data_IF_252121457098
#
_entry.id   IF_252121457098
#
_cell.length_a   1.000
_cell.length_b   1.000
_cell.length_c   1.000
_cell.angle_alpha   90.00
_cell.angle_beta   90.00
_cell.angle_gamma   90.00
#
_symmetry.space_group_name_H-M   'P 1'
#
loop_
_entity.id
_entity.type
_entity.pdbx_description
1 polymer ?
#
# COMPACT_ATOMS: atom_id res chain seq x y z
N UNK A 1 24.18 -23.24 6.04
CA UNK A 1 23.32 -24.23 6.74
C UNK A 1 22.59 -23.81 7.68
N UNK A 2 21.07 -23.32 7.87
CA UNK A 2 20.04 -23.20 8.92
C UNK A 2 20.53 -22.16 9.92
N UNK A 3 20.25 -21.32 10.75
CA UNK A 3 18.48 -21.04 10.81
C UNK A 3 17.91 -19.99 10.42
N UNK A 4 16.97 -19.37 9.83
CA UNK A 4 15.92 -18.02 10.08
C UNK A 4 15.08 -18.66 10.66
N UNK A 5 14.75 -18.48 11.94
CA UNK A 5 13.42 -18.31 12.97
C UNK A 5 12.51 -17.70 11.98
N UNK A 6 11.66 -18.24 11.85
CA UNK A 6 10.05 -17.68 11.48
C UNK A 6 8.93 -18.21 12.69
N UNK A 7 8.89 -16.79 13.10
CA UNK A 7 7.99 -16.97 14.57
C UNK A 7 6.53 -17.31 13.62
N UNK A 8 6.35 -18.66 14.56
CA UNK A 8 4.68 -19.34 14.09
C UNK A 8 4.08 -18.66 15.50
N UNK A 9 3.01 -17.95 14.68
CA UNK A 9 2.08 -17.45 16.00
C UNK A 9 1.24 -18.96 15.92
N UNK A 10 1.30 -19.41 17.04
CA UNK A 10 -0.09 -20.49 16.92
C UNK A 10 -1.42 -20.42 17.56
N UNK A 11 -2.11 -20.87 16.45
CA UNK A 11 -3.36 -20.59 16.97
C UNK A 11 -3.87 -21.46 17.85
N UNK A 12 -4.48 -20.93 18.73
CA UNK A 12 -5.49 -21.18 20.03
C UNK A 12 -6.65 -21.68 19.48
N UNK A 13 -7.04 -22.83 19.49
CA UNK A 13 -9.08 -22.82 19.55
C UNK A 13 -9.62 -22.35 20.19
N UNK A 14 -9.91 -21.62 20.49
CA UNK A 14 -11.43 -20.60 21.16
C UNK A 14 -12.36 -21.66 20.60
N UNK A 15 -13.54 -21.91 21.93
CA UNK A 15 -14.37 -22.85 21.88
C UNK A 15 -15.45 -22.05 20.86
N UNK A 16 -16.13 -22.54 19.88
CA UNK A 16 -17.55 -21.77 19.43
C UNK A 16 -18.56 -21.14 20.47
N UNK A 17 -18.57 -20.03 20.82
CA UNK A 17 -19.10 -19.20 21.92
C UNK A 17 -20.16 -18.58 20.28
N UNK A 18 -21.40 -18.61 20.55
CA UNK A 18 -22.17 -17.84 20.04
C UNK A 18 -21.70 -16.93 19.87
N UNK A 19 -21.80 -16.58 18.83
CA UNK A 19 -21.64 -14.78 18.02
C UNK A 19 -22.59 -14.33 18.03
N UNK A 20 -23.08 -13.41 18.92
CA UNK A 20 -23.95 -12.32 18.64
C UNK A 20 -23.44 -11.76 17.65
N UNK A 21 -24.74 -11.51 17.01
CA UNK A 21 -24.24 -10.24 15.62
C UNK A 21 -23.85 -9.05 16.13
N UNK A 22 -22.96 -8.78 15.07
CA UNK A 22 -22.10 -7.55 15.15
C UNK A 22 -22.52 -6.95 13.79
N UNK A 23 -23.45 -5.64 14.59
CA UNK A 23 -23.59 -5.02 13.40
C UNK A 23 -22.83 -4.06 12.55
N UNK A 24 -21.92 -3.48 13.56
CA UNK A 24 -20.34 -2.37 13.68
C UNK A 24 -19.30 -3.56 13.68
N UNK A 25 -18.72 -3.80 12.54
CA UNK A 25 -17.70 -4.63 11.78
C UNK A 25 -15.80 -3.69 11.56
N UNK A 26 -15.19 -3.81 11.97
CA UNK A 26 -13.75 -3.01 11.44
C UNK A 26 -13.13 -4.15 10.67
N UNK A 27 -12.64 -4.03 9.59
CA UNK A 27 -11.75 -4.59 8.66
C UNK A 27 -10.57 -4.22 8.58
N UNK A 28 -9.72 -5.05 8.43
CA UNK A 28 -7.81 -4.32 8.00
C UNK A 28 -7.63 -5.25 7.40
N UNK A 29 -7.31 -5.13 6.12
CA UNK A 29 -6.78 -6.66 5.47
C UNK A 29 -5.22 -6.27 4.58
N UNK A 30 -4.75 -6.74 4.49
CA UNK A 30 -3.68 -6.86 3.72
C UNK A 30 -3.37 -8.10 2.31
N UNK A 31 -2.82 -7.28 1.40
CA UNK A 31 -2.27 -7.99 0.05
C UNK A 31 -1.57 -7.67 -0.82
N UNK A 32 -1.31 -8.09 -1.68
CA UNK A 32 -0.39 -7.71 -2.50
C UNK A 32 -1.11 -7.42 -4.14
N UNK A 33 -0.96 -6.45 -4.89
CA UNK A 33 -2.45 -5.94 -5.55
C UNK A 33 -1.79 -6.24 -6.97
N UNK A 34 -0.88 -7.07 -7.37
CA UNK A 34 -0.48 -8.08 -8.42
C UNK A 34 -1.45 -9.35 -8.45
N UNK A 35 -1.21 -9.61 -7.03
CA UNK A 35 -1.43 -11.25 -7.09
C UNK A 35 -3.25 -11.72 -6.15
N UNK A 36 -3.34 -10.31 -5.92
CA UNK A 36 -4.78 -10.02 -4.60
C UNK A 36 -5.06 -11.29 -4.19
N UNK A 37 -5.80 -10.93 -3.29
CA UNK A 37 -6.67 -12.41 -2.46
C UNK A 37 -7.63 -12.67 -2.31
N UNK A 38 -7.92 -13.91 -1.76
CA UNK A 38 -9.37 -14.65 -1.82
C UNK A 38 -10.55 -13.83 -1.10
N UNK A 39 -11.92 -13.86 -1.51
CA UNK A 39 -12.74 -12.58 -1.31
C UNK A 39 -12.92 -12.55 0.23
N UNK A 40 -13.55 -11.42 0.36
CA UNK A 40 -13.18 -10.90 2.35
C UNK A 40 -15.03 -10.21 2.60
N UNK A 41 -14.96 -10.96 3.57
CA UNK A 41 -16.37 -10.85 4.08
C UNK A 41 -16.72 -10.38 5.12
N UNK A 42 -17.33 -9.52 5.09
CA UNK A 42 -17.24 -8.08 6.54
C UNK A 42 -18.99 -8.77 7.31
N UNK A 43 -19.65 -9.47 6.50
CA UNK A 43 -20.85 -10.24 7.29
C UNK A 43 -20.85 -11.48 6.32
N UNK A 44 -20.47 -12.66 6.77
CA UNK A 44 -21.10 -14.05 6.44
C UNK A 44 -21.66 -15.13 6.79
N UNK A 45 -23.53 -15.00 6.85
CA UNK A 45 -24.12 -15.60 7.18
C UNK A 45 -24.69 -14.84 8.38
N UNK A 46 -24.40 -13.52 8.52
CA UNK A 46 -24.75 -13.11 9.78
C UNK A 46 -26.47 -13.18 10.02
N UNK A 47 -26.48 -13.32 11.11
CA UNK A 47 -28.28 -13.19 11.12
C UNK A 47 -29.36 -12.23 11.60
N UNK A 48 -30.59 -12.10 11.36
CA UNK A 48 -31.18 -10.86 11.36
C UNK A 48 -30.95 -10.51 13.39
N UNK A 49 -31.19 -9.32 13.53
CA UNK A 49 -31.61 -8.98 15.29
C UNK A 49 -32.55 -9.92 15.56
N UNK A 50 -33.85 -10.21 14.74
CA UNK A 50 -34.96 -11.06 15.02
C UNK A 50 -35.26 -11.74 14.43
N UNK A 51 -36.41 -12.63 14.89
CA UNK A 51 -37.17 -13.75 13.68
C UNK A 51 -38.37 -13.50 14.14
N UNK A 52 -39.29 -12.94 13.73
CA UNK A 52 -40.64 -12.98 13.52
C UNK A 52 -41.72 -12.81 12.82
N UNK A 53 -42.56 -12.78 12.64
CA UNK A 53 -43.86 -12.65 11.26
C UNK A 53 -43.61 -11.36 10.72
N UNK A 54 -43.32 -10.38 11.44
CA UNK A 54 -42.55 -8.94 10.88
C UNK A 54 -41.63 -8.93 9.88
N UNK A 55 -40.23 -9.63 10.30
CA UNK A 55 -39.16 -10.08 9.75
C UNK A 55 -39.56 -10.39 8.33
N UNK A 56 -40.10 -11.26 7.85
CA UNK A 56 -40.49 -11.88 6.38
C UNK A 56 -40.56 -10.95 5.54
N UNK A 57 -40.76 -9.46 5.74
CA UNK A 57 -41.05 -8.71 4.77
C UNK A 57 -39.81 -7.52 5.50
N UNK A 58 -38.71 -7.94 5.96
CA UNK A 58 -38.17 -7.14 6.08
C UNK A 58 -36.51 -7.17 4.66
N UNK A 59 -36.13 -5.76 4.91
CA UNK A 59 -35.07 -5.70 3.38
C UNK A 59 -34.19 -4.81 4.21
N UNK A 60 -32.79 -4.96 3.39
CA UNK A 60 -31.48 -4.23 3.73
C UNK A 60 -31.55 -3.43 3.02
N UNK A 61 -31.87 -1.85 3.52
CA UNK A 61 -31.34 -0.48 2.95
C UNK A 61 -29.62 -0.46 2.53
N UNK A 62 -29.81 -0.17 1.67
CA UNK A 62 -28.40 -0.26 0.96
C UNK A 62 -27.94 0.81 0.18
N UNK A 63 -28.75 1.89 -0.13
CA UNK A 63 -28.70 3.32 -1.25
C UNK A 63 -28.24 4.26 -0.02
N UNK A 64 -27.40 5.20 -0.04
CA UNK A 64 -27.29 6.50 0.71
C UNK A 64 -26.56 7.21 -0.14
N UNK A 65 -27.49 8.57 -0.64
CA UNK A 65 -26.89 9.61 -1.65
C UNK A 65 -26.02 10.37 -1.28
N UNK A 66 -26.03 10.87 0.00
CA UNK A 66 -25.28 11.46 1.16
C UNK A 66 -23.86 11.08 1.18
N UNK A 67 -23.40 9.77 1.11
CA UNK A 67 -22.32 8.88 1.75
C UNK A 67 -21.86 8.51 -0.17
N UNK A 68 -22.25 9.18 -0.82
CA UNK A 68 -22.54 8.44 -2.23
C UNK A 68 -22.13 6.99 -2.37
N UNK A 69 -22.89 6.00 -1.66
CA UNK A 69 -23.24 4.37 -1.47
C UNK A 69 -24.31 4.45 -2.40
N UNK A 70 -24.32 3.46 -3.42
CA UNK A 70 -25.45 3.19 -4.27
C UNK A 70 -25.29 2.10 -4.09
N UNK A 71 -26.64 1.18 -4.47
CA UNK A 71 -27.62 -0.40 -4.61
C UNK A 71 -28.06 -0.61 -5.84
N UNK A 72 -27.92 -1.48 -6.11
CA UNK A 72 -28.14 -1.63 -7.81
C UNK A 72 -28.27 -3.54 -7.75
N UNK A 73 -29.72 -3.74 -8.33
CA UNK A 73 -29.49 -5.22 -8.05
C UNK A 73 -29.23 -6.05 -9.74
N UNK A 74 -28.79 -7.25 -8.97
CA UNK A 74 -28.08 -8.31 -9.75
C UNK A 74 -28.57 -9.24 -9.63
N UNK A 75 -29.56 -9.73 -10.64
CA UNK A 75 -30.36 -10.95 -10.08
C UNK A 75 -30.49 -11.25 -8.62
N UNK A 76 -30.68 -12.33 -8.02
CA UNK A 76 -30.38 -12.62 -6.76
C UNK A 76 -29.90 -11.62 -5.50
N UNK A 77 -28.89 -11.03 -6.42
CA UNK A 77 -27.98 -10.41 -5.50
C UNK A 77 -28.04 -8.38 -5.55
N UNK A 78 -27.50 -7.55 -4.92
CA UNK A 78 -27.44 -6.26 -4.92
C UNK A 78 -25.61 -6.42 -4.62
N UNK A 79 -25.33 -5.45 -6.13
CA UNK A 79 -24.03 -4.34 -6.16
C UNK A 79 -23.93 -3.15 -5.13
N UNK A 80 -23.05 -3.53 -4.28
CA UNK A 80 -23.23 -2.16 -3.66
C UNK A 80 -21.68 -1.07 -3.87
N UNK A 81 -22.12 -0.18 -4.30
CA UNK A 81 -20.70 0.90 -4.25
C UNK A 81 -20.79 1.74 -3.55
N UNK A 82 -19.50 1.93 -3.02
CA UNK A 82 -18.64 2.79 -2.44
C UNK A 82 -17.97 3.76 -2.84
N UNK A 83 -16.96 4.48 -2.25
CA UNK A 83 -15.70 5.32 -2.26
C UNK A 83 -14.68 4.46 -1.46
N UNK A 84 -13.58 4.28 -1.85
CA UNK A 84 -12.02 4.39 -0.61
C UNK A 84 -11.66 5.31 -0.98
N UNK A 85 -10.56 5.82 -0.01
CA UNK A 85 -9.95 7.10 -0.24
C UNK A 85 -8.63 6.38 0.43
N UNK A 86 -7.33 6.60 -0.54
CA UNK A 86 -6.23 5.91 -0.20
C UNK A 86 -5.68 7.41 0.89
N UNK A 87 -4.73 7.29 1.97
CA UNK A 87 -5.05 8.03 3.11
C UNK A 87 -3.74 9.36 2.80
N UNK A 88 -2.74 9.01 2.00
CA UNK A 88 -1.18 9.71 1.88
C UNK A 88 -1.97 10.79 0.53
N UNK A 89 -2.40 10.17 -0.31
CA UNK A 89 -2.87 11.05 -1.22
C UNK A 89 -4.01 11.95 -1.52
N UNK A 90 -4.95 11.19 -0.94
CA UNK A 90 -6.37 11.59 -1.05
C UNK A 90 -7.05 11.04 -2.06
N UNK A 91 -6.80 10.02 -2.80
CA UNK A 91 -7.20 9.78 -4.19
C UNK A 91 -8.25 8.94 -3.74
N UNK A 92 -9.78 9.12 -4.37
CA UNK A 92 -11.08 8.24 -3.96
C UNK A 92 -11.03 7.43 -5.03
N UNK A 93 -11.33 6.22 -4.71
CA UNK A 93 -11.93 4.94 -5.99
C UNK A 93 -12.84 4.22 -5.39
N UNK A 94 -13.62 3.83 -6.77
CA UNK A 94 -15.28 3.71 -6.56
C UNK A 94 -14.70 1.72 -6.53
N UNK A 95 -15.36 1.11 -5.38
CA UNK A 95 -15.05 -0.30 -4.79
C UNK A 95 -16.67 -1.11 -4.72
N UNK A 96 -16.96 -1.81 -5.56
CA UNK A 96 -18.16 -2.90 -5.81
C UNK A 96 -17.48 -3.83 -4.93
N UNK A 97 -18.74 -3.43 -3.75
CA UNK A 97 -19.17 -4.76 -2.90
C UNK A 97 -20.36 -5.49 -3.58
N UNK A 98 -20.54 -7.16 -3.09
CA UNK A 98 -21.44 -7.98 -3.28
C UNK A 98 -22.59 -8.05 -2.06
N UNK A 99 -23.76 -7.89 -2.33
CA UNK A 99 -24.77 -8.60 -1.06
C UNK A 99 -25.85 -9.20 -1.41
N UNK A 100 -25.93 -10.33 0.05
CA UNK A 100 -27.29 -11.17 -0.35
C UNK A 100 -28.11 -11.12 0.77
N UNK A 101 -29.57 -10.95 1.09
CA UNK A 101 -30.02 -11.75 1.99
C UNK A 101 -30.46 -13.54 1.83
N UNK A 102 -30.00 -14.48 2.89
CA UNK A 102 -30.89 -15.89 2.54
C UNK A 102 -32.24 -15.50 3.46
N UNK A 103 -33.13 -16.08 2.85
CA UNK A 103 -34.27 -16.32 3.30
C UNK A 103 -34.79 -17.10 4.03
N UNK A 104 -35.27 -17.53 5.29
CA UNK A 104 -34.98 -19.54 5.67
C UNK A 104 -36.70 -19.08 6.34
N UNK A 105 -36.91 -20.57 6.60
CA UNK A 105 -37.76 -21.10 7.09
C UNK A 105 -36.82 -21.75 8.25
N UNK A 106 -37.15 -21.04 9.54
CA UNK A 106 -36.67 -21.94 10.62
C UNK A 106 -37.29 -22.73 11.41
N UNK A 107 -39.28 -22.38 11.43
CA UNK A 107 -40.13 -23.20 12.10
C UNK A 107 -39.84 -24.70 12.06
N UNK A 108 -39.71 -25.66 12.89
CA UNK A 108 -40.14 -27.16 12.69
C UNK A 108 -41.20 -27.64 11.89
N UNK A 109 -41.14 -28.70 10.75
CA UNK A 109 -42.00 -28.94 10.13
C UNK A 109 -41.91 -29.27 9.02
N UNK A 110 -42.37 -29.25 8.04
CA UNK A 110 -41.95 -30.10 6.76
C UNK A 110 -41.32 -29.21 5.87
N UNK A 111 -41.34 -27.89 6.05
CA UNK A 111 -40.46 -26.88 5.32
C UNK A 111 -39.15 -26.24 6.22
N UNK A 112 -38.83 -27.09 6.99
CA UNK A 112 -37.44 -26.78 8.02
C UNK A 112 -36.60 -26.65 7.78
N UNK A 113 -35.83 -25.57 7.16
CA UNK A 113 -34.66 -25.39 6.65
C UNK A 113 -33.98 -25.18 4.77
N UNK A 114 -35.66 -24.95 4.48
CA UNK A 114 -35.77 -24.36 3.16
C UNK A 114 -35.23 -22.93 3.20
N UNK A 115 -34.68 -22.65 2.27
CA UNK A 115 -33.26 -21.34 1.86
C UNK A 115 -34.27 -21.16 0.42
N UNK A 116 -33.80 -19.13 0.17
CA UNK A 116 -33.97 -18.83 -1.17
C UNK A 116 -32.55 -17.86 -0.78
N UNK A 117 -31.88 -17.11 -1.39
CA UNK A 117 -31.32 -15.94 -1.77
C UNK A 117 -31.64 -14.79 -2.66
N UNK A 118 -31.73 -13.80 -2.04
CA UNK A 118 -32.56 -12.43 -2.29
C UNK A 118 -31.26 -11.59 -2.17
N UNK A 119 -31.76 -10.40 -3.14
CA UNK A 119 -30.48 -9.03 -3.03
C UNK A 119 -30.84 -8.43 -2.19
N UNK A 120 -30.48 -7.65 -1.19
CA UNK A 120 -30.73 -7.09 -0.06
C UNK A 120 -32.13 -5.94 -0.09
N UNK A 121 -32.25 -5.06 -0.93
CA UNK A 121 -33.37 -4.45 -1.31
C UNK A 121 -34.90 -5.01 -1.09
N UNK A 122 -34.95 -6.21 -1.50
CA UNK A 122 -36.15 -7.09 -1.45
C UNK A 122 -36.80 -7.27 -0.54
N UNK A 123 -37.80 -6.33 -0.51
CA UNK A 123 -38.87 -6.55 0.99
C UNK A 123 -40.15 -7.62 0.69
N UNK A 124 -39.80 -8.60 -0.13
CA UNK A 124 -40.97 -9.40 -0.68
C UNK A 124 -41.19 -10.69 0.67
N UNK A 125 -41.96 -10.62 0.83
CA UNK A 125 -42.34 -12.24 1.88
C UNK A 125 -42.77 -13.26 1.45
N UNK A 126 -41.99 -14.23 1.79
CA UNK A 126 -40.94 -15.36 0.82
C UNK A 126 -41.87 -16.27 1.65
N UNK A 127 -42.47 -17.54 1.25
CA UNK A 127 -42.89 -18.90 1.99
C UNK A 127 -42.91 -19.90 1.15
N UNK A 128 -42.35 -21.33 1.72
CA UNK A 128 -41.98 -22.57 1.60
C UNK A 128 -43.55 -23.16 1.79
N UNK A 129 -44.19 -23.95 0.96
CA UNK A 129 -45.61 -24.51 0.75
C UNK A 129 -45.39 -26.10 1.38
N UNK A 130 -45.90 -26.46 2.11
CA UNK A 130 -46.27 -27.94 1.90
C UNK A 130 -47.04 -28.41 0.94
N UNK A 131 -46.96 -29.56 0.18
CA UNK A 131 -47.57 -29.59 -0.86
C UNK A 131 -48.70 -30.83 -0.09
N UNK A 132 -48.41 -31.59 1.14
CA UNK A 132 -49.47 -32.63 1.65
C UNK A 132 -50.44 -32.00 2.05
N UNK A 133 -50.38 -30.84 3.07
CA UNK A 133 -50.96 -29.98 4.16
C UNK A 133 -51.63 -28.89 3.41
N UNK A 134 -51.17 -28.36 2.01
CA UNK A 134 -51.62 -26.95 1.63
C UNK A 134 -51.17 -26.03 2.74
N UNK A 135 -50.61 -26.03 3.67
CA UNK A 135 -50.10 -25.18 4.74
C UNK A 135 -48.74 -24.48 4.14
N UNK A 136 -48.32 -22.65 4.06
CA UNK A 136 -47.34 -22.11 4.25
C UNK A 136 -46.25 -21.68 5.15
N UNK A 137 -45.50 -22.19 5.31
CA UNK A 137 -44.47 -21.63 6.42
C UNK A 137 -43.66 -20.15 5.69
N UNK A 138 -43.58 -19.54 6.77
CA UNK A 138 -42.51 -17.97 6.23
C UNK A 138 -41.58 -18.58 6.50
N UNK A 139 -40.91 -17.30 5.71
CA UNK A 139 -38.91 -17.42 5.64
C UNK A 139 -38.74 -16.05 6.20
N UNK A 140 -38.92 -16.31 7.63
CA UNK A 140 -39.05 -15.22 9.16
C UNK A 140 -37.40 -14.98 8.76
N UNK A 141 -36.78 -15.66 8.78
CA UNK A 141 -35.20 -15.64 9.28
C UNK A 141 -34.86 -14.69 7.73
N UNK A 142 -33.88 -13.30 8.26
CA UNK A 142 -33.47 -12.23 7.01
C UNK A 142 -31.57 -12.80 7.39
N UNK A 143 -30.74 -13.42 6.59
CA UNK A 143 -29.44 -13.54 7.07
C UNK A 143 -28.73 -12.96 6.16
N UNK A 144 -27.78 -12.06 6.89
CA UNK A 144 -26.85 -11.15 5.92
C UNK A 144 -25.96 -11.17 5.24
N UNK A 145 -25.32 -11.06 4.15
CA UNK A 145 -24.21 -11.65 3.24
C UNK A 145 -23.50 -10.53 2.54
N UNK A 146 -22.16 -9.80 2.92
CA UNK A 146 -21.70 -8.84 1.73
C UNK A 146 -20.54 -9.37 2.05
N UNK A 147 -19.53 -9.06 1.22
CA UNK A 147 -17.98 -8.77 0.84
C UNK A 147 -17.85 -8.50 -0.36
N UNK A 148 -16.53 -8.00 -0.76
CA UNK A 148 -15.64 -7.46 -1.75
C UNK A 148 -14.65 -9.26 -2.31
N UNK A 149 -15.35 -8.96 -3.41
CA UNK A 149 -14.24 -9.73 -4.78
C UNK A 149 -12.96 -9.86 -5.07
N UNK A 150 -12.11 -10.68 -4.97
CA UNK A 150 -10.91 -10.97 -5.39
C UNK A 150 -10.47 -9.92 -6.33
N UNK A 151 -11.19 -9.79 -7.48
CA UNK A 151 -11.37 -9.55 -8.52
C UNK A 151 -11.86 -7.99 -8.28
N UNK A 152 -12.44 -7.49 -7.82
CA UNK A 152 -12.65 -5.89 -7.20
C UNK A 152 -11.45 -5.48 -6.80
N UNK A 153 -11.28 -6.18 -5.54
CA UNK A 153 -9.39 -5.48 -4.79
C UNK A 153 -8.67 -5.17 -6.12
N UNK A 154 -8.23 -5.97 -7.06
CA UNK A 154 -7.14 -5.99 -7.97
C UNK A 154 -7.06 -4.62 -8.61
N UNK A 155 -8.54 -3.95 -8.58
CA UNK A 155 -8.60 -2.68 -9.68
C UNK A 155 -8.52 -1.41 -9.09
N UNK A 156 -7.70 -1.75 -7.54
CA UNK A 156 -7.32 -0.23 -6.88
C UNK A 156 -5.99 0.34 -7.89
N UNK A 157 -5.72 1.67 -8.00
CA UNK A 157 -4.90 2.11 -9.39
C UNK A 157 -3.63 1.71 -8.74
N UNK A 158 -3.60 1.80 -7.72
CA UNK A 158 -1.95 2.34 -6.97
C UNK A 158 -1.92 1.55 -5.75
N UNK A 159 -0.57 1.16 -5.03
CA UNK A 159 -0.87 0.77 -3.53
C UNK A 159 -0.77 1.39 -2.57
N UNK A 160 -1.23 1.11 -1.54
CA UNK A 160 -1.42 2.47 -0.45
C UNK A 160 -2.47 1.89 0.62
N UNK A 161 -2.98 2.74 2.11
CA UNK A 161 -3.70 2.16 3.00
C UNK A 161 -5.30 3.09 2.14
N UNK A 162 -6.03 2.37 1.83
CA UNK A 162 -7.05 2.66 1.24
C UNK A 162 -8.15 2.50 2.43
N UNK A 163 -8.71 3.80 2.67
CA UNK A 163 -9.95 3.44 3.67
C UNK A 163 -11.84 3.88 3.51
N UNK A 164 -12.23 3.41 3.64
CA UNK A 164 -13.57 3.89 3.70
C UNK A 164 -14.72 2.73 4.40
N UNK A 165 -15.98 3.32 4.52
CA UNK A 165 -17.30 2.60 5.08
C UNK A 165 -18.53 2.16 4.27
N UNK A 166 -19.06 1.17 4.35
CA UNK A 166 -20.35 0.88 4.11
C UNK A 166 -21.41 1.12 4.80
N UNK A 167 -22.28 1.15 5.06
CA UNK A 167 -23.87 1.15 5.43
C UNK A 167 -24.63 0.14 5.06
N UNK A 168 -25.24 -0.29 5.99
CA UNK A 168 -26.78 -1.19 5.18
C UNK A 168 -27.42 -0.39 6.77
N UNK A 169 -29.12 -0.53 6.69
CA UNK A 169 -29.92 -0.43 7.60
C UNK A 169 -31.14 -1.70 7.29
N UNK A 170 -31.26 -2.21 8.08
CA UNK A 170 -32.48 -3.68 8.26
C UNK A 170 -34.00 -3.01 8.87
N UNK A 171 -34.50 -3.10 8.04
CA UNK A 171 -35.95 -2.33 8.29
C UNK A 171 -36.67 -2.92 9.58
N UNK A 172 -36.44 -3.69 9.98
CA UNK A 172 -37.65 -4.02 11.21
C UNK A 172 -36.99 -5.60 12.11
N UNK A 173 -36.83 -5.25 12.75
CA UNK A 173 -36.40 -3.98 13.99
C UNK A 173 -35.73 -3.39 13.22
N UNK A 174 -35.37 -2.23 13.37
CA UNK A 174 -34.90 -1.02 12.62
C UNK A 174 -33.41 -1.20 13.50
N UNK A 175 -32.29 -1.75 12.57
CA UNK A 175 -31.08 -1.48 12.86
C UNK A 175 -30.16 -1.45 11.70
N UNK A 176 -29.01 -0.49 12.15
CA UNK A 176 -27.71 -0.09 11.34
C UNK A 176 -26.98 -0.89 11.63
N UNK A 177 -26.34 -1.75 10.64
CA UNK A 177 -25.08 -2.44 10.15
C UNK A 177 -23.82 -1.50 9.47
N UNK A 178 -22.64 -1.45 10.57
CA UNK A 178 -21.61 -0.82 9.27
C UNK A 178 -20.24 -1.44 9.71
N UNK A 179 -19.29 -0.74 8.50
CA UNK A 179 -18.26 -1.72 8.39
C UNK A 179 -17.45 -0.84 8.16
N UNK A 180 -16.15 -0.05 8.89
CA UNK A 180 -15.18 0.19 8.60
C UNK A 180 -14.34 -0.60 8.04
N UNK A 181 -13.38 -0.14 6.83
CA UNK A 181 -12.87 -0.77 5.79
C UNK A 181 -11.79 -0.18 5.72
N UNK A 182 -10.49 -1.02 5.88
CA UNK A 182 -8.78 -0.48 6.01
C UNK A 182 -8.40 -1.72 4.70
N UNK A 183 -8.25 -1.06 3.39
CA UNK A 183 -6.95 -1.87 3.13
C UNK A 183 -5.17 -1.73 2.93
N UNK A 184 -4.55 -2.87 3.27
CA UNK A 184 -3.35 -2.48 3.14
C UNK A 184 -2.64 -2.93 2.11
N UNK A 185 -2.91 -2.20 0.57
CA UNK A 185 -2.45 -2.67 -0.66
C UNK A 185 -1.48 -2.44 -0.67
N UNK A 186 -0.31 -3.85 -1.22
CA UNK A 186 0.81 -3.84 -1.21
C UNK A 186 1.73 -3.36 -2.99
N UNK A 187 2.34 -2.67 -3.34
CA UNK A 187 3.33 -3.35 -4.63
C UNK A 187 4.47 -3.33 -4.56
N UNK A 188 4.72 -4.35 -4.08
CA UNK A 188 6.43 -4.49 -4.16
C UNK A 188 7.32 -4.29 -5.70
N UNK A 189 6.42 -4.99 -6.51
CA UNK A 189 6.87 -5.00 -7.86
C UNK A 189 7.39 -3.34 -8.03
N UNK A 190 7.07 -2.31 -7.62
CA UNK A 190 6.99 -0.54 -8.23
C UNK A 190 8.23 -0.53 -7.29
N UNK A 191 8.31 -1.25 -6.14
CA UNK A 191 9.24 -0.14 -5.40
C UNK A 191 10.65 0.28 -5.77
N UNK A 192 10.71 1.53 -6.00
CA UNK A 192 11.86 2.18 -6.42
C UNK A 192 12.52 3.53 -6.21
N UNK A 193 13.84 3.77 -6.42
CA UNK A 193 14.31 4.83 -6.16
C UNK A 193 14.19 5.55 -6.58
N UNK A 194 13.25 6.83 -7.47
CA UNK A 194 12.90 7.52 -7.93
C UNK A 194 13.61 8.80 -8.61
N UNK A 195 14.02 9.08 -9.55
CA UNK A 195 15.27 10.17 -9.82
C UNK A 195 14.38 10.86 -10.91
N UNK A 196 13.64 11.83 -10.96
CA UNK A 196 12.94 12.97 -11.40
C UNK A 196 13.16 13.55 -13.30
N UNK A 197 14.75 13.82 -12.91
CA UNK A 197 15.82 14.09 -13.72
C UNK A 197 16.10 13.11 -14.54
N UNK A 198 15.71 11.84 -14.47
CA UNK A 198 16.40 10.74 -15.07
C UNK A 198 14.69 9.40 -15.17
N UNK A 199 13.74 10.01 -15.40
CA UNK A 199 12.57 9.59 -15.69
C UNK A 199 12.51 7.91 -16.25
N UNK A 200 13.43 8.31 -17.74
CA UNK A 200 13.03 7.31 -18.48
C UNK A 200 14.27 7.27 -18.92
N UNK A 201 15.55 6.82 -18.01
CA UNK A 201 17.20 6.97 -18.58
C UNK A 201 18.31 5.99 -17.01
N UNK A 202 18.76 5.53 -17.58
CA UNK A 202 20.06 5.19 -16.59
C UNK A 202 20.36 6.63 -15.81
N UNK A 203 20.82 7.46 -14.01
CA UNK A 203 21.01 8.33 -13.78
C UNK A 203 22.59 8.22 -13.48
N UNK A 204 23.08 9.06 -14.10
CA UNK A 204 24.27 10.04 -14.91
C UNK A 204 24.71 10.92 -14.60
N UNK A 205 25.22 11.29 -13.38
CA UNK A 205 25.71 12.46 -12.66
C UNK A 205 27.23 13.21 -13.10
N UNK A 206 27.21 14.11 -13.51
CA UNK A 206 28.69 14.71 -13.94
C UNK A 206 29.28 15.72 -12.49
N UNK A 207 30.16 15.54 -11.96
CA UNK A 207 30.76 16.68 -11.30
C UNK A 207 31.57 17.56 -12.04
N UNK A 208 31.34 18.69 -11.92
CA UNK A 208 32.04 19.44 -11.94
C UNK A 208 33.61 20.09 -11.80
N UNK A 209 34.53 19.28 -12.16
CA UNK A 209 35.83 18.96 -11.35
C UNK A 209 36.79 20.50 -12.12
N UNK A 210 36.15 21.59 -12.45
CA UNK A 210 37.19 22.68 -13.38
C UNK A 210 38.04 23.75 -12.38
N UNK A 211 39.03 23.50 -12.42
CA UNK A 211 40.13 24.41 -11.51
C UNK A 211 39.58 25.74 -11.51
N UNK A 212 39.89 26.36 -9.92
CA UNK A 212 38.83 27.53 -9.82
C UNK A 212 40.02 28.51 -10.37
N UNK A 213 39.86 29.47 -11.36
CA UNK A 213 41.21 30.21 -11.44
C UNK A 213 41.87 31.00 -12.52
N UNK A 214 43.04 31.64 -12.62
CA UNK A 214 43.38 32.05 -14.16
C UNK A 214 44.35 30.55 -13.98
N UNK A 215 45.03 30.08 -14.88
CA UNK A 215 46.02 28.65 -15.37
C UNK A 215 47.48 28.97 -14.16
N UNK A 216 47.59 30.19 -13.55
CA UNK A 216 48.91 30.17 -12.81
C UNK A 216 48.17 30.72 -11.40
N UNK A 217 47.22 30.66 -11.01
CA UNK A 217 46.55 31.07 -10.02
C UNK A 217 45.99 30.11 -8.93
N UNK A 218 45.38 28.81 -9.03
CA UNK A 218 44.57 27.97 -8.81
C UNK A 218 44.72 26.81 -9.22
N UNK A 219 45.67 25.67 -8.86
CA UNK A 219 45.40 23.98 -9.07
C UNK A 219 44.26 23.27 -8.45
N UNK A 220 42.89 23.91 -7.65
CA UNK A 220 42.87 23.20 -7.26
C UNK A 220 41.15 23.27 -7.41
N UNK A 221 41.05 21.62 -7.79
CA UNK A 221 39.34 21.99 -8.04
C UNK A 221 38.47 20.85 -6.80
N UNK A 222 37.33 21.05 -6.59
CA UNK A 222 35.70 21.11 -5.91
C UNK A 222 34.52 20.82 -6.18
N UNK A 223 33.71 20.22 -5.78
CA UNK A 223 32.21 20.35 -6.36
C UNK A 223 31.59 19.77 -5.43
N UNK A 224 29.99 20.74 -5.77
CA UNK A 224 29.20 20.43 -4.76
C UNK A 224 27.47 20.15 -5.56
N UNK A 225 27.50 18.96 -6.35
CA UNK A 225 26.76 18.62 -7.07
C UNK A 225 25.25 18.04 -6.13
N UNK A 226 24.19 18.29 -6.36
CA UNK A 226 22.65 18.26 -5.64
C UNK A 226 22.37 17.04 -6.99
N UNK A 227 21.36 16.16 -6.78
CA UNK A 227 20.44 15.20 -7.25
C UNK A 227 19.32 14.87 -6.79
N UNK A 228 17.99 15.58 -7.42
CA UNK A 228 16.95 15.19 -6.59
C UNK A 228 16.51 13.55 -6.79
N UNK A 229 16.22 13.18 -5.87
CA UNK A 229 15.41 11.94 -5.41
C UNK A 229 14.18 11.61 -4.84
N UNK A 230 13.62 11.00 -5.20
CA UNK A 230 12.65 10.34 -4.29
C UNK A 230 12.04 8.72 -4.29
N UNK A 231 11.74 8.59 -2.77
CA UNK A 231 11.96 6.62 -2.26
C UNK A 231 10.39 6.55 -2.29
N UNK A 232 10.16 5.73 -3.48
CA UNK A 232 8.85 4.85 -3.35
C UNK A 232 8.60 3.30 -2.81
N UNK A 233 7.73 3.16 -1.66
CA UNK A 233 7.52 2.23 -1.04
C UNK A 233 6.86 1.00 -1.73
N UNK A 234 6.18 0.86 -2.39
CA UNK A 234 5.02 0.19 -3.06
C UNK A 234 3.96 0.32 -2.22
N UNK A 235 3.59 1.35 -1.21
CA UNK A 235 2.62 1.68 -0.29
C UNK A 235 2.41 2.35 -0.05
N UNK A 236 2.89 4.05 -1.13
CA UNK A 236 2.24 5.19 -1.15
C UNK A 236 2.91 5.86 -0.25
N UNK A 237 3.76 5.73 0.38
CA UNK A 237 5.02 6.09 1.66
C UNK A 237 3.67 6.18 2.66
N UNK A 238 3.34 5.19 3.19
CA UNK A 238 2.19 4.73 4.42
C UNK A 238 3.39 3.85 5.08
N UNK A 239 4.64 3.15 4.52
CA UNK A 239 5.33 2.16 5.29
C UNK A 239 6.16 3.18 6.57
N UNK A 240 6.21 2.15 7.43
CA UNK A 240 6.81 2.55 8.98
C UNK A 240 8.11 2.95 9.06
N UNK A 241 9.34 2.40 8.23
CA UNK A 241 10.59 2.40 8.21
C UNK A 241 10.95 2.26 6.65
N UNK A 242 12.30 2.79 6.42
CA UNK A 242 13.13 2.86 5.63
C UNK A 242 14.40 1.99 5.86
N UNK A 243 15.01 1.19 4.96
CA UNK A 243 16.17 0.97 5.32
C UNK A 243 16.90 1.05 3.78
N UNK A 244 18.18 1.76 3.83
CA UNK A 244 18.81 2.48 2.85
C UNK A 244 20.39 2.23 3.16
N UNK A 245 21.36 2.05 1.77
CA UNK A 245 22.50 1.87 2.12
C UNK A 245 22.59 1.94 0.43
N UNK A 246 23.86 3.20 0.92
CA UNK A 246 24.60 3.98 -0.89
C UNK A 246 26.22 2.87 -0.93
N UNK A 247 26.71 2.41 -1.48
CA UNK A 247 27.72 1.93 -1.95
C UNK A 247 28.37 2.21 -3.14
N UNK A 248 29.76 2.42 -3.06
CA UNK A 248 30.30 2.80 -4.61
C UNK A 248 30.69 1.44 -4.96
N UNK A 249 31.17 1.13 -5.97
CA UNK A 249 32.03 0.21 -6.46
C UNK A 249 32.56 -0.91 -5.64
N UNK A 250 33.36 -0.92 -4.43
CA UNK A 250 33.96 -1.41 -3.23
C UNK A 250 34.92 -1.85 -4.21
N UNK A 251 35.99 -0.88 -4.68
CA UNK A 251 37.22 -1.21 -5.38
C UNK A 251 37.82 -0.67 -3.87
N UNK A 252 39.25 -1.02 -3.56
CA UNK A 252 40.17 -1.05 -2.68
C UNK A 252 40.26 0.46 -2.48
N UNK A 253 40.70 1.35 -1.36
CA UNK A 253 40.72 3.12 -1.44
C UNK A 253 41.58 3.04 -0.28
N UNK A 254 43.04 2.54 -0.50
CA UNK A 254 43.69 2.79 0.95
C UNK A 254 43.82 4.33 0.62
N UNK A 255 43.88 5.04 2.05
CA UNK A 255 44.08 6.14 2.49
C UNK A 255 42.88 6.94 2.19
N UNK A 256 41.42 6.47 1.71
CA UNK A 256 40.38 7.72 1.73
C UNK A 256 39.81 7.35 2.90
N UNK A 257 39.28 8.36 3.16
CA UNK A 257 38.63 8.78 4.64
C UNK A 257 37.43 7.67 4.60
N UNK A 258 36.97 7.69 6.00
CA UNK A 258 36.07 6.65 6.69
C UNK A 258 34.87 7.12 6.26
N UNK A 259 33.78 6.34 5.79
CA UNK A 259 32.60 6.46 4.86
C UNK A 259 32.56 7.45 3.65
N UNK A 260 33.79 7.36 3.06
CA UNK A 260 33.72 8.50 1.50
C UNK A 260 33.22 6.99 0.57
N UNK A 261 33.36 7.61 -0.77
CA UNK A 261 32.75 7.27 -1.75
C UNK A 261 34.04 7.57 -2.67
N UNK A 262 34.40 6.79 -3.65
CA UNK A 262 35.54 7.08 -5.21
C UNK A 262 34.96 6.75 -5.95
N UNK A 263 35.65 7.72 -7.01
CA UNK A 263 34.89 7.56 -8.67
C UNK A 263 36.81 7.23 -9.07
N UNK A 264 37.15 6.62 -10.04
CA UNK A 264 37.95 6.26 -10.82
C UNK A 264 38.60 6.35 -11.76
N UNK A 265 39.79 6.76 -12.72
CA UNK A 265 40.01 7.00 -13.89
C UNK A 265 40.05 5.79 -14.79
N UNK A 266 39.52 6.53 -15.95
CA UNK A 266 38.96 4.78 -16.68
C UNK A 266 40.24 4.53 -17.35
N UNK A 267 40.68 3.59 -18.10
CA UNK A 267 42.08 2.77 -18.30
C UNK A 267 43.31 3.27 -17.17
N UNK A 268 42.81 3.12 -15.86
CA UNK A 268 43.97 3.30 -14.74
C UNK A 268 43.91 2.01 -14.21
N UNK A 269 45.16 1.33 -13.82
CA UNK A 269 45.66 0.16 -13.84
C UNK A 269 45.41 0.02 -12.10
N UNK A 270 45.53 0.98 -11.45
CA UNK A 270 45.14 0.89 -9.87
C UNK A 270 44.32 1.75 -9.27
N UNK A 271 44.10 2.00 -7.85
CA UNK A 271 43.37 2.04 -6.94
C UNK A 271 44.17 3.80 -6.30
N UNK A 272 44.91 3.73 -6.70
CA UNK A 272 45.81 4.64 -5.49
C UNK A 272 45.65 6.22 -5.42
N UNK A 273 45.54 6.37 -4.29
CA UNK A 273 45.21 8.29 -4.55
C UNK A 273 45.49 9.06 -5.48
N UNK A 274 46.25 8.93 -6.38
CA UNK A 274 46.29 9.76 -7.94
C UNK A 274 45.42 9.68 -8.94
N UNK A 275 44.84 7.98 -8.58
CA UNK A 275 44.29 7.13 -9.66
C UNK A 275 42.59 7.24 -9.62
N UNK A 276 42.17 7.76 -7.99
CA UNK A 276 40.90 8.16 -7.64
C UNK A 276 40.38 9.95 -7.23
N UNK A 277 39.03 10.09 -7.51
CA UNK A 277 38.96 11.18 -6.31
C UNK A 277 37.71 10.41 -5.66
N UNK A 278 37.72 10.93 -4.38
CA UNK A 278 37.24 10.85 -3.02
C UNK A 278 36.18 11.78 -2.73
N UNK A 279 34.67 11.33 -2.69
CA UNK A 279 33.77 12.38 -2.56
C UNK A 279 32.51 11.93 -1.43
N UNK A 280 32.00 13.03 -0.29
CA UNK A 280 30.79 12.70 0.27
C UNK A 280 29.84 12.54 -0.13
N UNK A 281 29.16 11.35 0.22
CA UNK A 281 27.02 11.83 -0.61
C UNK A 281 26.55 12.13 1.13
N UNK A 282 25.72 13.23 0.76
CA UNK A 282 24.77 13.96 1.57
C UNK A 282 23.26 13.37 1.61
N UNK A 283 22.56 13.25 2.31
CA UNK A 283 21.14 12.72 2.21
C UNK A 283 20.19 13.78 2.89
N UNK A 284 19.06 14.07 2.47
CA UNK A 284 17.78 14.57 2.88
C UNK A 284 17.55 13.65 3.76
N UNK A 285 17.81 14.14 5.39
CA UNK A 285 16.70 12.65 6.33
C UNK A 285 15.38 13.36 6.45
N UNK A 286 14.47 12.40 6.20
CA UNK A 286 12.88 12.67 6.28
C UNK A 286 12.45 12.98 7.48
N UNK A 287 13.42 12.34 8.51
CA UNK A 287 12.60 12.38 9.98
C UNK A 287 13.24 13.51 10.45
N UNK A 288 14.63 14.47 10.63
CA UNK A 288 15.00 15.32 11.33
C UNK A 288 14.89 16.47 10.25
N UNK A 289 14.80 16.67 8.82
CA UNK A 289 14.25 17.68 7.94
C UNK A 289 15.37 18.31 7.40
N UNK A 290 16.77 17.60 8.06
CA UNK A 290 18.17 18.20 7.48
C UNK A 290 18.70 17.28 6.73
N UNK A 291 20.25 17.40 6.57
CA UNK A 291 21.08 16.92 5.79
C UNK A 291 21.80 15.76 7.15
N UNK A 292 21.94 14.62 6.09
CA UNK A 292 22.77 13.49 7.25
C UNK A 292 24.17 13.17 5.92
N UNK A 293 25.06 12.45 6.65
CA UNK A 293 26.21 12.42 5.84
C UNK A 293 25.70 10.42 5.52
N UNK A 294 26.04 10.44 4.20
CA UNK A 294 25.44 9.07 4.14
C UNK A 294 27.53 8.25 4.28
N UNK A 295 27.26 7.02 4.58
CA UNK A 295 28.46 6.28 4.73
C UNK A 295 28.30 4.91 3.93
N UNK A 296 29.47 5.35 3.30
CA UNK A 296 29.92 4.12 2.41
C UNK A 296 29.56 2.32 2.61
N UNK A 297 28.73 1.90 2.10
CA UNK A 297 28.69 0.52 2.57
C UNK A 297 28.05 0.32 4.09
N UNK A 298 27.28 1.36 4.52
CA UNK A 298 26.73 1.49 5.73
C UNK A 298 25.02 1.49 5.75
N UNK A 299 24.30 0.96 6.42
CA UNK A 299 23.42 0.87 6.79
C UNK A 299 22.22 1.91 7.46
N UNK A 300 21.28 2.66 6.98
CA UNK A 300 20.87 3.92 7.35
C UNK A 300 19.21 3.44 7.53
N UNK A 301 18.54 3.31 8.56
CA UNK A 301 17.25 3.14 9.05
C UNK A 301 16.64 4.31 9.46
N UNK A 302 15.48 4.22 8.61
CA UNK A 302 14.56 5.59 9.31
C UNK A 302 13.20 5.33 9.38
N UNK A 303 12.69 5.79 10.34
CA UNK A 303 11.28 5.16 11.36
C UNK A 303 10.17 6.81 10.87
N UNK A 304 8.87 6.02 11.39
CA UNK A 304 7.73 6.65 11.30
C UNK A 304 8.14 7.63 10.39
N UNK A 305 7.92 6.78 9.09
CA UNK A 305 8.24 7.46 7.31
C UNK A 305 6.73 7.61 7.27
N UNK A 306 5.49 6.90 7.69
CA UNK A 306 4.20 7.31 7.59
C UNK A 306 3.94 8.62 7.82
N UNK A 307 4.63 9.47 8.70
CA UNK A 307 4.13 10.57 9.32
C UNK A 307 5.15 11.86 8.48
N UNK A 308 6.20 11.44 7.66
CA UNK A 308 6.90 12.59 7.00
C UNK A 308 6.55 12.96 5.80
N UNK A 309 6.65 14.30 5.10
CA UNK A 309 6.11 14.34 3.75
C UNK A 309 6.98 13.73 2.75
N UNK A 310 5.39 13.92 1.90
CA UNK A 310 5.38 13.18 0.64
C UNK A 310 5.59 14.12 -0.53
N UNK A 311 5.86 13.34 -2.19
CA UNK A 311 5.00 14.69 -3.12
C UNK A 311 4.88 13.21 -3.79
N UNK A 312 3.72 13.99 -4.77
CA UNK A 312 3.12 13.20 -5.75
C UNK A 312 4.79 13.13 -7.12
N UNK A 313 4.53 11.73 -7.60
CA UNK A 313 5.17 11.52 -8.92
C UNK A 313 4.83 11.06 -10.00
N UNK A 314 4.74 10.47 -10.91
CA UNK A 314 4.43 9.57 -11.63
C UNK A 314 5.81 8.73 -12.17
N UNK A 315 5.60 7.44 -11.71
CA UNK A 315 6.77 6.32 -11.74
C UNK A 315 6.53 5.55 -13.44
N UNK A 316 7.65 5.20 -14.30
CA UNK A 316 7.39 4.55 -14.92
C UNK A 316 6.72 3.29 -14.81
N UNK A 317 5.72 2.83 -15.86
CA UNK A 317 4.69 1.52 -15.83
C UNK A 317 3.41 2.09 -14.16
N UNK A 318 3.66 2.85 -13.95
CA UNK A 318 2.58 3.80 -13.07
C UNK A 318 1.46 4.68 -13.90
N UNK A 319 0.30 4.34 -14.14
CA UNK A 319 -0.51 5.50 -14.57
C UNK A 319 -0.70 6.80 -13.63
N UNK A 320 -1.11 6.76 -12.45
CA UNK A 320 -1.59 7.12 -11.85
C UNK A 320 -0.31 7.83 -10.91
N UNK A 321 -0.68 9.11 -10.73
CA UNK A 321 0.70 9.76 -9.29
C UNK A 321 0.49 8.98 -8.50
N UNK A 322 1.61 8.72 -7.75
CA UNK A 322 1.94 7.54 -6.89
C UNK A 322 2.92 8.90 -5.25
N UNK A 323 2.49 9.16 -4.17
CA UNK A 323 3.34 9.41 -3.20
C UNK A 323 4.64 8.95 -2.76
N UNK A 324 5.50 9.60 -3.20
CA UNK A 324 6.74 9.19 -2.71
C UNK A 324 7.70 9.97 -1.75
N UNK A 325 8.91 9.79 -0.98
CA UNK A 325 9.40 10.52 -0.36
C UNK A 325 10.55 11.33 -0.52
N UNK A 326 10.43 12.47 -0.44
CA UNK A 326 11.66 13.31 -1.14
C UNK A 326 12.65 13.25 -0.11
N UNK A 327 13.96 12.63 -0.75
CA UNK A 327 15.31 12.81 -0.31
C UNK A 327 16.67 12.40 -0.86
N UNK A 328 16.71 14.28 -1.51
CA UNK A 328 17.67 14.39 -2.30
C UNK A 328 19.38 14.46 -1.72
N UNK A 329 20.29 14.32 -2.92
CA UNK A 329 21.33 13.81 -2.76
C UNK A 329 22.08 15.07 -3.16
N UNK A 330 23.31 15.17 -1.97
CA UNK A 330 24.32 16.30 -2.52
C UNK A 330 25.10 14.97 -2.84
N UNK A 331 26.43 15.13 -3.84
CA UNK A 331 27.72 14.94 -3.67
C UNK A 331 28.35 16.04 -3.66
N UNK A 332 29.09 15.75 -2.63
CA UNK A 332 30.26 16.79 -2.21
C UNK A 332 32.17 16.45 -2.51
N UNK A 333 32.54 17.07 -3.71
CA UNK A 333 34.00 16.93 -3.31
C UNK A 333 34.94 17.71 -2.66
N UNK A 334 35.65 17.59 -1.92
CA UNK A 334 36.17 18.48 -0.98
C UNK A 334 37.70 19.20 -1.94
N UNK A 335 37.96 20.32 -1.94
CA UNK A 335 39.09 20.99 -2.60
C UNK A 335 40.01 19.75 -2.31
N UNK A 336 40.61 19.64 -3.52
CA UNK A 336 42.29 18.79 -3.73
C UNK A 336 42.77 19.70 -4.92
N UNK A 337 44.04 19.47 -5.20
CA UNK A 337 44.80 19.63 -5.90
C UNK A 337 45.07 19.13 -7.26
N UNK A 338 44.81 19.68 -8.22
CA UNK A 338 44.54 18.67 -9.45
C UNK A 338 45.68 18.00 -9.61
N UNK A 339 46.96 18.54 -9.21
CA UNK A 339 48.29 18.57 -9.72
C UNK A 339 48.53 16.53 -9.27
N UNK A 340 48.13 16.61 -8.00
CA UNK A 340 47.94 15.02 -7.36
C UNK A 340 47.39 14.23 -7.85
N UNK A 341 46.62 14.24 -9.05
CA UNK A 341 45.87 13.90 -9.89
C UNK A 341 46.41 13.82 -11.20
N UNK A 342 46.32 12.08 -11.50
CA UNK A 342 46.53 11.73 -13.16
C UNK A 342 45.06 12.52 -14.54
N UNK A 343 45.94 12.81 -15.11
CA UNK A 343 44.90 13.44 -16.13
C UNK A 343 44.06 12.49 -16.73
N UNK A 344 43.05 12.33 -16.50
CA UNK A 344 41.91 11.66 -17.62
C UNK A 344 40.31 11.66 -17.56
N UNK A 345 39.73 10.82 -17.39
CA UNK A 345 38.40 10.57 -17.57
C UNK A 345 37.92 9.51 -16.05
N UNK A 346 37.45 10.33 -15.28
CA UNK A 346 37.15 9.64 -13.77
C UNK A 346 35.81 9.37 -14.08
N UNK A 347 35.41 7.70 -13.69
CA UNK A 347 34.28 7.24 -13.27
C UNK A 347 33.71 6.42 -12.36
N UNK A 348 32.48 6.33 -11.89
CA UNK A 348 32.50 5.29 -10.75
C UNK A 348 30.64 4.54 -10.27
N UNK A 349 30.62 3.56 -10.10
CA UNK A 349 29.03 3.86 -9.89
C UNK A 349 28.30 3.31 -8.27
N UNK A 350 27.63 4.27 -8.10
CA UNK A 350 26.67 3.93 -6.72
C UNK A 350 25.59 3.07 -6.93
N UNK A 351 25.87 2.36 -6.00
CA UNK A 351 24.61 1.27 -5.65
C UNK A 351 23.84 1.56 -4.24
#
# INVERSE_FOLDING_TARGET
MRNRLIAAILGLCGAVTGVQAAPNVTSEITYDLASGRADYYFWNEEPPPEVSYSTTFSFFQCSYPDSQQTCTSAGNTSVVQIYLTEKRSGMRWPVKLKGYMTVQVWEDGPCKGWYDKKRLDDGTGYQCKDTINNVGYLAKTKVLTLYIEQEEMKKLPIGGLWEGKVKLHFSYPATDYQADIKLNVLDPNHIDVFFPEFAHATPRVQLDLHPTGSVNGSNYAQDLTMLDMCLYDGFNGNAISYEIMLKDEGRPAAGRRDGDFSIYRQGGTTTDEGERIDYRVKMYNPETGGQIDVRNNENMVWNSINLKRVRPVVLPGIRYAVMCVPTPLTLAVEKFSVMDKQAGYYMGNCR
#
